data_IF_628867728165
#
_entry.id   IF_628867728165
#
_cell.length_a   1.000
_cell.length_b   1.000
_cell.length_c   1.000
_cell.angle_alpha   90.00
_cell.angle_beta   90.00
_cell.angle_gamma   90.00
#
_symmetry.space_group_name_H-M   'P 1'
#
loop_
_entity.id
_entity.type
_entity.pdbx_description
1 polymer ?
#
# COMPACT_ATOMS: atom_id res chain seq x y z
N UNK A 1 -8.28 -18.52 -7.72
CA UNK A 1 -8.00 -17.66 -8.57
C UNK A 1 -6.72 -18.28 -9.23
N UNK A 2 -6.58 -18.22 -10.56
CA UNK A 2 -5.60 -18.22 -11.43
C UNK A 2 -4.08 -17.80 -11.20
N UNK A 3 -4.09 -16.93 -10.82
CA UNK A 3 -3.20 -15.30 -11.32
C UNK A 3 -3.13 -14.27 -9.55
N UNK A 4 -2.46 -15.08 -8.92
CA UNK A 4 -2.81 -14.52 -7.48
C UNK A 4 -0.77 -14.47 -6.87
N UNK A 5 -0.07 -14.31 -7.64
CA UNK A 5 1.33 -13.98 -7.75
C UNK A 5 1.33 -12.75 -6.47
N UNK A 6 2.22 -12.89 -5.46
CA UNK A 6 2.38 -11.80 -4.42
C UNK A 6 3.95 -12.27 -4.85
N UNK A 7 5.10 -10.30 -4.28
CA UNK A 7 6.02 -10.11 -4.28
C UNK A 7 5.95 -9.98 -2.90
N UNK A 8 5.36 -10.11 -1.81
CA UNK A 8 5.75 -9.77 -0.57
C UNK A 8 6.78 -10.55 0.18
N UNK A 9 7.62 -9.63 0.75
CA UNK A 9 9.11 -10.12 1.54
C UNK A 9 9.09 -9.31 2.18
N UNK A 10 8.96 -10.09 3.79
CA UNK A 10 8.85 -9.54 5.32
C UNK A 10 9.97 -8.86 5.38
N UNK A 11 9.88 -7.41 6.37
CA UNK A 11 11.09 -6.37 6.45
C UNK A 11 11.75 -5.45 5.89
N UNK A 12 10.98 -5.77 4.45
CA UNK A 12 11.48 -5.12 3.11
C UNK A 12 11.14 -3.39 3.00
N UNK A 13 12.13 -2.73 2.88
CA UNK A 13 11.88 -1.34 2.77
C UNK A 13 11.29 -0.96 1.18
N UNK A 14 10.77 0.72 1.18
CA UNK A 14 10.25 0.48 -0.43
C UNK A 14 11.42 0.75 -1.26
N UNK A 15 12.59 0.96 -0.73
CA UNK A 15 13.52 0.45 -2.27
C UNK A 15 13.68 -1.10 -2.20
N UNK A 16 13.80 -1.72 -0.71
CA UNK A 16 13.74 -3.40 -1.49
C UNK A 16 12.75 -3.94 -2.40
N UNK A 17 11.80 -3.51 -2.08
CA UNK A 17 10.44 -3.69 -2.27
C UNK A 17 10.67 -3.19 -3.75
N UNK A 18 11.22 -1.92 -4.42
CA UNK A 18 11.57 -1.40 -5.88
C UNK A 18 12.37 -2.55 -6.34
N UNK A 19 13.47 -3.02 -5.72
CA UNK A 19 14.52 -4.24 -5.91
C UNK A 19 13.60 -5.45 -6.20
N UNK A 20 12.65 -6.12 -5.27
CA UNK A 20 12.16 -7.09 -5.69
C UNK A 20 10.97 -6.90 -7.02
N UNK A 21 10.40 -6.15 -7.07
CA UNK A 21 9.15 -5.85 -8.00
C UNK A 21 9.62 -6.17 -9.35
N UNK A 22 11.44 -5.68 -9.56
CA UNK A 22 11.63 -6.25 -11.17
C UNK A 22 11.14 -7.56 -11.25
N UNK A 23 11.72 -8.74 -10.73
CA UNK A 23 10.82 -9.61 -10.65
C UNK A 23 9.84 -10.75 -11.28
N UNK A 24 8.80 -9.30 -11.23
CA UNK A 24 7.33 -9.66 -11.75
C UNK A 24 7.08 -8.86 -12.76
N UNK A 25 8.06 -8.09 -13.50
CA UNK A 25 8.28 -6.82 -14.66
C UNK A 25 7.70 -8.35 -15.62
N UNK A 26 7.98 -9.32 -16.12
CA UNK A 26 7.89 -10.61 -17.08
C UNK A 26 6.54 -10.60 -17.17
N UNK A 27 5.42 -10.66 -15.63
CA UNK A 27 4.20 -10.94 -15.72
C UNK A 27 2.89 -9.66 -16.31
N UNK A 28 4.03 -8.74 -16.45
CA UNK A 28 3.17 -7.53 -17.24
C UNK A 28 1.62 -7.15 -16.42
N UNK A 29 1.64 -7.02 -15.39
CA UNK A 29 0.29 -6.95 -14.74
C UNK A 29 -0.53 -6.09 -15.00
N UNK A 30 -1.53 -5.90 -15.21
CA UNK A 30 -2.49 -4.53 -15.68
C UNK A 30 -2.99 -3.81 -14.42
N UNK A 31 -2.97 -4.68 -13.06
CA UNK A 31 -3.39 -4.05 -11.93
C UNK A 31 -1.84 -4.57 -10.65
N UNK A 32 -1.54 -3.45 -10.66
CA UNK A 32 -0.85 -3.33 -9.12
C UNK A 32 -1.52 -3.23 -7.59
N UNK A 33 -1.20 -3.65 -6.71
CA UNK A 33 -1.39 -3.46 -5.49
C UNK A 33 0.02 -2.96 -4.39
N UNK A 34 -0.07 -1.92 -3.61
CA UNK A 34 1.15 -1.58 -2.93
C UNK A 34 0.82 -1.17 -1.62
N UNK A 35 1.28 -1.87 -0.91
CA UNK A 35 1.43 -1.51 0.51
C UNK A 35 3.03 -2.17 0.92
N UNK A 36 3.53 -0.79 1.25
CA UNK A 36 5.37 -0.76 1.78
C UNK A 36 5.43 0.80 2.29
N UNK A 37 6.05 0.77 3.16
CA UNK A 37 7.11 1.42 3.76
C UNK A 37 7.36 1.56 5.25
N UNK A 38 6.28 0.49 5.79
CA UNK A 38 6.20 0.01 7.11
C UNK A 38 7.50 0.11 8.14
N UNK A 39 8.75 -0.78 7.48
CA UNK A 39 9.98 -0.99 7.74
C UNK A 39 10.89 0.74 7.99
N UNK A 40 10.19 1.25 6.67
CA UNK A 40 10.76 2.31 6.40
C UNK A 40 10.68 3.47 7.74
N UNK A 41 9.58 3.09 8.18
CA UNK A 41 8.88 3.79 9.73
C UNK A 41 9.27 3.46 10.77
N UNK A 42 9.81 1.51 10.45
CA UNK A 42 10.32 1.44 12.21
C UNK A 42 12.12 1.73 12.19
N UNK A 43 12.58 1.64 11.47
CA UNK A 43 13.99 1.91 10.66
C UNK A 43 14.40 3.43 10.76
N UNK A 44 13.33 4.14 10.70
CA UNK A 44 13.97 6.29 9.99
C UNK A 44 14.66 6.12 9.05
N UNK A 45 14.01 5.57 7.88
CA UNK A 45 14.68 5.35 6.69
C UNK A 45 14.35 6.82 6.34
N UNK A 46 14.80 7.70 5.90
CA UNK A 46 14.39 9.14 4.84
C UNK A 46 12.99 8.83 4.99
N UNK A 47 12.52 9.05 6.31
CA UNK A 47 10.63 9.41 6.07
C UNK A 47 10.70 10.81 5.80
N UNK A 48 10.85 11.79 5.47
CA UNK A 48 11.08 13.49 4.65
C UNK A 48 10.79 13.15 3.36
N UNK A 49 11.39 11.87 2.52
CA UNK A 49 11.18 11.70 0.87
C UNK A 49 10.99 10.13 0.60
N UNK A 50 9.66 9.44 1.91
CA UNK A 50 9.46 8.38 1.62
C UNK A 50 8.11 8.27 0.61
N UNK A 51 7.46 9.71 0.12
CA UNK A 51 6.99 9.56 -0.73
C UNK A 51 7.31 9.58 -2.71
N UNK A 52 8.60 10.64 -2.61
CA UNK A 52 9.45 10.35 -3.81
C UNK A 52 10.09 8.77 -3.86
N UNK A 53 10.63 8.10 -3.24
CA UNK A 53 11.07 6.61 -2.85
C UNK A 53 9.83 6.01 -3.55
N UNK A 54 8.57 6.21 -2.94
CA UNK A 54 7.25 5.61 -3.71
C UNK A 54 6.98 5.68 -4.97
N UNK A 55 7.39 6.58 -5.42
CA UNK A 55 7.01 7.45 -6.96
C UNK A 55 8.22 6.64 -7.84
N UNK A 56 8.91 6.62 -7.33
CA UNK A 56 10.03 5.95 -8.21
C UNK A 56 10.38 4.49 -8.25
N UNK A 57 9.49 4.00 -7.22
CA UNK A 57 9.10 2.31 -7.54
C UNK A 57 8.11 2.17 -8.13
N UNK A 58 7.04 3.43 -8.64
CA UNK A 58 5.67 3.58 -9.74
C UNK A 58 5.93 3.81 -10.60
N UNK A 59 6.65 4.44 -11.00
CA UNK A 59 7.78 5.38 -12.20
C UNK A 59 8.15 3.95 -12.56
N UNK A 60 9.18 3.31 -11.98
CA UNK A 60 9.64 2.37 -12.66
C UNK A 60 8.70 0.92 -13.41
N UNK A 61 7.91 0.77 -12.15
CA UNK A 61 6.64 -0.51 -12.63
C UNK A 61 6.07 0.44 -13.80
N UNK A 62 5.88 1.49 -14.16
CA UNK A 62 5.28 1.97 -15.32
C UNK A 62 6.20 2.12 -16.99
N UNK A 63 7.34 2.40 -16.47
CA UNK A 63 8.19 2.61 -17.72
C UNK A 63 8.86 0.70 -17.99
N UNK A 64 8.38 0.03 -17.58
CA UNK A 64 8.63 -1.37 -17.97
C UNK A 64 8.05 -1.57 -19.11
N UNK A 65 8.27 -2.53 -20.24
CA UNK A 65 7.77 -2.55 -21.47
C UNK A 65 6.27 -2.84 -21.41
N UNK A 66 5.37 -2.67 -21.96
CA UNK A 66 4.02 -3.25 -21.87
C UNK A 66 3.64 -3.14 -20.86
N UNK A 67 3.88 -2.49 -19.89
CA UNK A 67 3.16 -1.99 -18.22
C UNK A 67 2.75 -0.52 -18.72
N UNK A 68 2.96 0.58 -19.43
CA UNK A 68 2.48 2.05 -19.23
C UNK A 68 1.28 2.56 -19.01
N UNK A 69 0.01 1.69 -19.26
CA UNK A 69 -1.08 1.30 -18.56
C UNK A 69 -1.83 0.53 -17.61
N UNK A 70 -0.27 0.03 -16.95
CA UNK A 70 -0.63 -0.53 -15.49
C UNK A 70 -1.55 0.40 -14.51
N UNK A 71 -2.26 -0.34 -13.87
CA UNK A 71 -3.11 0.67 -12.93
C UNK A 71 -2.83 0.61 -11.66
N UNK A 72 -2.32 1.19 -10.77
CA UNK A 72 -1.48 1.18 -9.56
C UNK A 72 -2.83 1.46 -8.53
N UNK A 73 -2.58 0.68 -7.39
CA UNK A 73 -3.56 0.84 -6.11
C UNK A 73 -2.41 0.85 -5.19
N UNK A 74 -2.45 2.39 -4.77
CA UNK A 74 -1.47 2.29 -3.44
C UNK A 74 -2.39 2.88 -1.77
N UNK A 75 -1.45 1.89 -0.91
CA UNK A 75 -2.49 2.21 0.35
C UNK A 75 -1.96 3.00 0.85
N UNK A 76 -2.46 3.74 2.01
CA UNK A 76 -1.44 3.83 3.31
C UNK A 76 -1.68 2.94 3.98
N UNK A 77 -0.05 2.94 5.15
CA UNK A 77 0.34 2.48 6.18
C UNK A 77 -0.70 1.92 7.12
N UNK A 78 -0.91 0.59 7.71
CA UNK A 78 -2.14 0.01 8.32
C UNK A 78 -1.01 0.76 10.28
N UNK A 79 -2.09 0.80 10.60
CA UNK A 79 -1.69 1.10 12.29
C UNK A 79 -0.55 0.19 12.74
N UNK A 80 0.29 0.86 13.71
CA UNK A 80 1.09 0.09 14.54
C UNK A 80 1.31 0.62 15.64
N UNK A 81 1.80 0.08 16.70
CA UNK A 81 1.51 0.16 18.11
C UNK A 81 3.07 0.19 18.72
N UNK A 82 4.30 0.37 17.72
CA UNK A 82 5.43 0.19 17.48
C UNK A 82 5.77 1.79 17.32
N UNK A 83 6.66 2.03 18.08
CA UNK A 83 7.15 3.32 18.68
C UNK A 83 7.28 4.23 17.25
N UNK A 84 8.63 3.57 16.90
CA UNK A 84 9.32 4.01 15.51
C UNK A 84 8.11 4.50 14.23
N UNK A 85 7.01 3.54 14.15
CA UNK A 85 6.22 3.15 12.94
C UNK A 85 5.05 4.01 13.28
N UNK A 86 4.49 3.86 14.77
CA UNK A 86 3.52 5.08 14.79
C UNK A 86 3.68 6.27 14.90
N UNK A 87 4.86 6.81 15.07
CA UNK A 87 5.20 8.35 15.14
C UNK A 87 5.28 8.91 13.78
N UNK A 88 5.99 8.16 12.70
CA UNK A 88 6.27 8.33 11.30
C UNK A 88 5.09 8.37 10.54
N UNK A 89 4.41 6.51 10.61
CA UNK A 89 3.28 6.57 9.53
C UNK A 89 2.39 7.64 9.50
N UNK A 90 1.81 8.62 10.00
CA UNK A 90 1.07 9.67 9.70
C UNK A 90 1.93 10.69 8.77
N UNK A 91 3.06 10.61 8.77
CA UNK A 91 4.00 11.48 7.63
C UNK A 91 3.82 11.02 6.58
N UNK A 92 4.39 9.78 6.60
CA UNK A 92 4.17 8.77 5.15
C UNK A 92 3.05 8.42 4.19
N UNK A 93 2.17 9.01 5.19
CA UNK A 93 0.69 8.33 4.81
C UNK A 93 -0.02 9.44 4.04
N UNK A 94 0.28 10.96 4.83
CA UNK A 94 -0.07 12.26 3.61
C UNK A 94 0.74 11.95 2.71
N UNK A 95 2.46 11.82 2.81
CA UNK A 95 2.83 11.68 1.53
C UNK A 95 2.58 10.94 0.26
N UNK A 96 1.91 9.87 0.92
CA UNK A 96 1.42 8.89 -0.17
C UNK A 96 -0.54 9.00 -0.63
N UNK A 97 -0.93 9.74 0.23
CA UNK A 97 -2.05 10.45 -0.23
C UNK A 97 -2.19 11.74 -1.41
N UNK A 98 -0.55 12.79 -0.83
CA UNK A 98 -0.48 13.68 -1.65
C UNK A 98 0.15 12.99 -3.06
N UNK A 99 1.02 12.29 -3.47
CA UNK A 99 1.39 11.58 -4.49
C UNK A 99 0.43 10.70 -5.14
N UNK A 100 -0.60 10.14 -4.79
CA UNK A 100 -1.79 9.44 -5.59
C UNK A 100 -2.32 10.96 -6.23
N UNK A 101 -2.92 11.74 -5.60
CA UNK A 101 -3.41 13.40 -5.67
C UNK A 101 -2.52 13.30 -7.17
N UNK A 102 -0.97 13.82 -6.77
CA UNK A 102 0.00 14.42 -7.74
C UNK A 102 -0.06 13.78 -9.71
N UNK A 103 0.29 12.19 -9.13
CA UNK A 103 0.19 11.36 -10.21
C UNK A 103 -1.68 11.48 -10.99
N UNK A 104 -2.54 11.34 -10.58
CA UNK A 104 -3.54 10.94 -11.00
C UNK A 104 -3.74 12.76 -11.84
N UNK A 105 -2.98 13.54 -11.32
CA UNK A 105 -3.00 14.89 -12.52
C UNK A 105 -1.84 14.67 -13.37
N UNK A 106 -1.41 14.00 -13.64
CA UNK A 106 -0.12 13.85 -14.29
C UNK A 106 -0.99 12.60 -15.62
N UNK A 107 -1.93 12.06 -15.43
CA UNK A 107 -2.63 11.15 -15.95
C UNK A 107 -2.78 9.37 -15.56
N UNK A 108 -1.94 9.46 -14.66
CA UNK A 108 -1.20 7.63 -14.35
C UNK A 108 -2.93 7.37 -13.85
N UNK A 109 -3.29 6.40 -14.01
CA UNK A 109 -4.35 5.18 -13.63
C UNK A 109 -3.75 5.22 -12.17
N UNK A 110 -3.97 5.50 -11.58
CA UNK A 110 -3.53 5.34 -9.70
C UNK A 110 -5.07 5.95 -8.95
N UNK A 111 -5.42 4.94 -7.88
CA UNK A 111 -6.26 5.29 -6.79
C UNK A 111 -5.46 4.96 -5.49
N UNK A 112 -6.33 5.90 -4.58
CA UNK A 112 -5.72 5.46 -2.91
C UNK A 112 -6.77 4.26 -2.38
N UNK A 113 -6.22 3.26 -1.73
CA UNK A 113 -6.46 2.50 -0.69
C UNK A 113 -6.92 2.92 0.31
N UNK A 114 -6.77 3.98 1.20
CA UNK A 114 -6.98 4.63 2.44
C UNK A 114 -7.29 3.51 3.37
N UNK A 115 -6.26 3.15 3.66
CA UNK A 115 -6.33 1.80 5.04
C UNK A 115 -6.21 2.46 6.80
N UNK A 116 -5.86 4.15 6.54
CA UNK A 116 -5.64 4.80 8.15
C UNK A 116 -6.39 5.84 7.43
N UNK A 117 -7.96 6.41 7.36
CA UNK A 117 -8.04 7.73 7.06
C UNK A 117 -8.20 8.45 8.52
N UNK A 118 -8.40 9.41 8.01
CA UNK A 118 -7.66 10.63 9.11
C UNK A 118 -9.06 10.74 10.00
N UNK A 119 -10.31 10.48 9.44
CA UNK A 119 -11.55 10.25 10.41
C UNK A 119 -12.28 8.78 9.96
N UNK A 120 -12.01 8.41 11.05
CA UNK A 120 -12.78 6.84 11.42
C UNK A 120 -14.67 7.30 10.73
N UNK A 121 -14.93 6.71 10.22
CA UNK A 121 -16.45 5.84 9.44
C UNK A 121 -16.52 4.58 9.97
N UNK A 122 -17.86 4.41 10.83
CA UNK A 122 -18.63 3.41 10.56
C UNK A 122 -18.47 2.30 9.55
N UNK A 123 -18.27 2.92 8.20
CA UNK A 123 -18.33 2.53 7.06
C UNK A 123 -17.12 1.94 6.31
N UNK A 124 -16.05 2.44 6.99
CA UNK A 124 -14.53 2.28 6.88
C UNK A 124 -14.17 1.15 7.07
N UNK A 125 -14.54 0.04 7.97
CA UNK A 125 -14.09 -1.04 8.50
C UNK A 125 -12.55 -1.00 8.95
N UNK A 126 -12.37 0.07 9.51
CA UNK A 126 -10.63 0.29 9.82
C UNK A 126 -10.41 -0.67 10.85
N UNK A 127 -8.76 -1.12 10.40
CA UNK A 127 -7.62 -1.18 11.37
C UNK A 127 -8.12 -0.99 12.79
N UNK A 128 -8.23 -1.69 14.07
CA UNK A 128 -8.20 -1.20 15.46
C UNK A 128 -7.29 -2.64 15.85
N UNK A 129 -6.10 -1.28 16.72
CA UNK A 129 -5.50 -2.14 18.05
C UNK A 129 -6.23 -1.91 19.07
N UNK A 130 -6.11 -3.08 19.88
CA UNK A 130 -5.25 -4.02 19.97
C UNK A 130 -6.00 -5.57 18.74
N UNK A 131 -7.23 -5.80 18.66
CA UNK A 131 -8.12 -6.22 18.00
C UNK A 131 -8.43 -7.15 17.09
N UNK A 132 -7.73 -6.45 15.81
CA UNK A 132 -7.17 -6.70 14.53
C UNK A 132 -5.51 -7.06 14.64
N UNK A 133 -4.80 -7.23 15.76
CA UNK A 133 -3.67 -7.83 15.88
C UNK A 133 -3.11 -8.68 16.55
N UNK A 134 -4.11 -9.38 17.72
CA UNK A 134 -3.97 -9.97 18.94
C UNK A 134 -4.58 -11.48 18.19
N UNK A 135 -3.78 -12.26 18.54
CA UNK A 135 -3.89 -13.35 18.25
C UNK A 135 -3.63 -14.71 18.97
N UNK A 136 -4.70 -15.60 19.62
CA UNK A 136 -4.42 -16.30 21.27
C UNK A 136 -3.81 -15.52 22.17
N UNK A 137 -4.28 -14.29 22.51
CA UNK A 137 -3.98 -13.48 23.72
C UNK A 137 -2.40 -12.70 23.39
N UNK A 138 -1.94 -12.68 22.44
CA UNK A 138 -0.54 -12.31 22.00
C UNK A 138 -0.80 -11.47 21.27
N UNK A 139 -0.63 -9.65 21.19
CA UNK A 139 -0.48 -8.75 20.42
C UNK A 139 0.53 -9.09 19.51
N UNK A 140 0.31 -8.35 18.25
CA UNK A 140 1.68 -8.13 17.17
C UNK A 140 1.35 -6.22 17.11
N UNK A 141 2.85 -5.95 17.27
CA UNK A 141 2.89 -4.40 17.07
C UNK A 141 2.90 -4.48 15.89
N UNK A 142 2.80 -5.03 14.71
CA UNK A 142 2.88 -4.75 12.84
C UNK A 142 2.16 -5.40 12.37
N UNK A 143 1.40 -6.60 12.32
CA UNK A 143 1.30 -7.61 11.92
C UNK A 143 -0.55 -8.03 12.12
N UNK A 144 -1.44 -7.42 11.11
CA UNK A 144 -2.90 -8.24 11.51
C UNK A 144 -3.07 -9.38 11.64
N UNK A 145 -4.28 -10.10 12.75
CA UNK A 145 -4.66 -11.53 12.51
C UNK A 145 -5.69 -11.46 11.43
N UNK A 146 -6.25 -12.77 11.16
CA UNK A 146 -7.48 -12.65 9.95
C UNK A 146 -8.32 -11.44 9.88
N UNK A 147 -8.79 -11.13 11.07
CA UNK A 147 -9.73 -10.12 11.16
C UNK A 147 -9.40 -8.99 10.56
N UNK A 148 -7.97 -8.30 10.90
CA UNK A 148 -7.48 -7.30 10.35
C UNK A 148 -7.35 -7.29 9.07
N UNK A 149 -6.95 -8.91 8.36
CA UNK A 149 -6.32 -8.75 7.07
C UNK A 149 -8.12 -8.50 6.46
N UNK A 150 -9.11 -9.26 7.09
CA UNK A 150 -10.24 -9.28 6.22
C UNK A 150 -10.94 -7.44 6.12
N UNK A 151 -10.17 -6.81 7.10
CA UNK A 151 -10.57 -5.36 6.85
C UNK A 151 -9.56 -4.73 5.71
N UNK A 152 -8.49 -4.78 5.74
CA UNK A 152 -7.39 -4.69 4.45
C UNK A 152 -8.21 -5.10 3.15
N UNK A 153 -8.48 -5.85 2.97
CA UNK A 153 -9.37 -7.24 1.81
C UNK A 153 -10.72 -6.12 1.47
N UNK A 154 -11.23 -5.75 2.70
CA UNK A 154 -12.11 -4.95 2.12
C UNK A 154 -11.87 -3.42 2.04
N UNK A 155 -10.92 -2.96 1.94
CA UNK A 155 -10.35 -1.66 1.54
C UNK A 155 -9.78 -1.61 0.53
N UNK A 156 -9.18 -3.00 0.14
CA UNK A 156 -8.79 -2.99 -1.22
C UNK A 156 -9.50 -2.96 -2.53
N UNK A 157 -10.70 -4.26 -2.06
CA UNK A 157 -12.07 -4.44 -2.73
C UNK A 157 -12.37 -3.22 -3.50
N UNK A 158 -13.05 -2.34 -2.63
CA UNK A 158 -13.98 -1.05 -3.01
C UNK A 158 -12.25 -0.12 -3.63
N UNK A 159 -11.25 -0.11 -3.71
CA UNK A 159 -10.59 0.65 -4.80
C UNK A 159 -10.38 -0.27 -5.87
N UNK A 160 -10.21 -1.28 -5.77
CA UNK A 160 -10.74 -1.96 -7.12
C UNK A 160 -11.91 -2.28 -8.10
N UNK A 161 -12.52 -1.72 -7.61
CA UNK A 161 -14.15 -1.54 -7.91
C UNK A 161 -13.99 -0.03 -8.15
N UNK A 162 -13.52 0.96 -7.59
CA UNK A 162 -13.33 2.21 -7.85
C UNK A 162 -12.65 2.18 -9.26
N UNK A 163 -11.50 1.68 -9.42
CA UNK A 163 -10.47 1.49 -10.86
C UNK A 163 -11.57 0.77 -11.50
N UNK A 164 -12.44 -0.11 -11.78
CA UNK A 164 -12.89 -0.96 -12.80
C UNK A 164 -13.90 0.37 -12.78
N UNK A 165 -14.77 0.75 -12.07
CA UNK A 165 -15.91 1.70 -12.59
C UNK A 165 -15.39 3.36 -13.30
N UNK A 166 -14.16 3.19 -13.11
CA UNK A 166 -13.41 4.38 -13.99
C UNK A 166 -12.90 4.04 -15.28
N UNK A 167 -13.01 2.85 -15.59
CA UNK A 167 -12.61 2.06 -16.84
C UNK A 167 -10.58 2.16 -16.94
N UNK A 168 -9.66 1.56 -15.44
CA UNK A 168 -8.26 1.80 -15.67
C UNK A 168 -8.17 0.74 -15.63
N UNK A 169 -8.87 -0.44 -15.62
CA UNK A 169 -8.76 -1.51 -16.04
C UNK A 169 -8.41 -2.18 -16.99
N UNK A 170 -7.71 -3.18 -18.51
CA UNK A 170 -7.54 -3.35 -19.25
C UNK A 170 -7.89 -4.81 -19.35
#
# INVERSE_FOLDING_TARGET
MLDNEVEAQPGHTIDQVKAAAQNSIHYRPNLVLINAGTNDCRRQIDIPHAGDRMRSLIEMLLNAEGMERTTIILSTLIPSTEFSTALHRPEVNDQYRTLVRQMQREGVHIVLADMDPDVPSNASNQLSFPGDYTTHGVTDDTHPNEQGYRKMAHVWHKAVIDVSDRGFLQ
#
